data_IF_890035955393
#
_entry.id   IF_890035955393
#
_cell.length_a   1.000
_cell.length_b   1.000
_cell.length_c   1.000
_cell.angle_alpha   90.00
_cell.angle_beta   90.00
_cell.angle_gamma   90.00
#
_symmetry.space_group_name_H-M   'P 1'
#
loop_
_entity.id
_entity.type
_entity.pdbx_description
1 polymer ?
#
# COMPACT_ATOMS: atom_id res chain seq x y z
N UNK A 1 -21.37 -42.33 -0.07
CA UNK A 1 -21.09 -41.01 -0.77
C UNK A 1 -21.06 -39.79 0.22
N UNK A 2 -19.68 -39.35 0.72
CA UNK A 2 -19.44 -38.47 1.35
C UNK A 2 -18.08 -37.97 1.46
N UNK A 3 -18.17 -36.54 1.59
CA UNK A 3 -16.92 -35.42 2.18
C UNK A 3 -15.78 -35.00 1.42
N UNK A 4 -16.22 -34.98 -0.51
CA UNK A 4 -15.13 -33.86 -0.65
C UNK A 4 -15.41 -32.56 -1.11
N UNK A 5 -16.62 -31.71 -0.52
CA UNK A 5 -16.63 -30.51 -0.51
C UNK A 5 -16.45 -29.60 0.61
N UNK A 6 -15.77 -29.97 1.86
CA UNK A 6 -15.59 -29.50 3.18
C UNK A 6 -13.96 -28.99 3.21
N UNK A 7 -13.08 -29.88 2.85
CA UNK A 7 -11.66 -29.89 2.24
C UNK A 7 -11.25 -28.76 1.53
N UNK A 8 -11.92 -28.04 0.62
CA UNK A 8 -11.46 -27.42 -0.59
C UNK A 8 -11.94 -25.82 -0.23
N UNK A 9 -13.39 -25.61 0.62
CA UNK A 9 -13.29 -24.22 0.95
C UNK A 9 -12.78 -24.08 2.08
N UNK A 10 -11.95 -25.09 3.22
CA UNK A 10 -10.85 -23.92 3.83
C UNK A 10 -9.71 -24.73 3.74
N UNK A 11 -9.34 -25.00 2.60
CA UNK A 11 -7.75 -24.60 2.28
C UNK A 11 -7.73 -23.92 1.38
N UNK A 12 -8.87 -23.04 0.67
CA UNK A 12 -9.14 -22.26 -0.23
C UNK A 12 -9.03 -20.70 0.74
N UNK A 13 -9.47 -20.65 1.48
CA UNK A 13 -9.79 -19.48 3.05
C UNK A 13 -8.53 -19.38 3.64
N UNK A 14 -7.85 -20.67 3.90
CA UNK A 14 -6.42 -20.35 4.39
C UNK A 14 -5.42 -19.79 3.60
N UNK A 15 -5.36 -19.79 2.42
CA UNK A 15 -4.67 -19.41 1.10
C UNK A 15 -5.01 -18.13 0.95
N UNK A 16 -5.91 -17.83 1.22
CA UNK A 16 -6.62 -16.58 0.65
C UNK A 16 -6.46 -15.19 2.02
N UNK A 17 -6.23 -16.05 3.50
CA UNK A 17 -5.58 -15.32 4.42
C UNK A 17 -4.12 -15.20 4.22
N UNK A 18 -3.49 -16.14 3.59
CA UNK A 18 -2.10 -16.10 3.68
C UNK A 18 -1.87 -14.95 2.77
N UNK A 19 -2.14 -14.76 1.37
CA UNK A 19 -2.18 -13.80 1.00
C UNK A 19 -2.69 -12.28 1.12
N UNK A 20 -3.47 -11.95 2.16
CA UNK A 20 -3.83 -10.96 2.67
C UNK A 20 -2.74 -10.42 3.62
N UNK A 21 -2.25 -11.58 4.41
CA UNK A 21 -1.40 -11.38 5.53
C UNK A 21 0.03 -10.79 4.51
N UNK A 22 0.17 -11.08 3.80
CA UNK A 22 1.37 -11.20 2.89
C UNK A 22 1.14 -9.61 2.19
N UNK A 23 0.39 -9.37 1.29
CA UNK A 23 -0.01 -8.03 1.21
C UNK A 23 -0.03 -6.85 2.45
N UNK A 24 -0.19 -7.42 3.98
CA UNK A 24 0.32 -5.90 5.11
C UNK A 24 1.73 -6.10 5.44
N UNK A 25 2.28 -7.50 5.29
CA UNK A 25 3.30 -7.24 5.55
C UNK A 25 4.57 -7.38 4.51
N UNK A 26 3.97 -7.34 3.53
CA UNK A 26 4.77 -6.97 1.94
C UNK A 26 5.29 -5.56 1.44
N UNK A 27 3.74 -4.74 2.26
CA UNK A 27 3.59 -3.57 1.49
C UNK A 27 4.37 -2.58 3.15
N UNK A 28 4.71 -2.99 4.29
CA UNK A 28 5.10 -2.36 5.51
C UNK A 28 6.78 -3.03 5.73
N UNK A 29 7.00 -3.96 5.07
CA UNK A 29 8.29 -4.31 5.03
C UNK A 29 8.81 -3.77 3.79
N UNK A 30 8.54 -3.51 2.59
CA UNK A 30 9.05 -2.82 1.38
C UNK A 30 9.00 -1.18 1.52
N UNK A 31 8.20 -0.68 2.90
CA UNK A 31 8.08 0.36 3.08
C UNK A 31 9.74 0.90 3.93
N UNK A 32 9.80 0.23 5.37
CA UNK A 32 11.40 0.25 5.55
C UNK A 32 12.66 0.00 4.82
N UNK A 33 12.33 -0.79 3.91
CA UNK A 33 13.42 -1.58 3.04
C UNK A 33 13.64 -0.33 2.39
N UNK A 34 12.78 0.59 1.93
CA UNK A 34 12.76 1.76 1.31
C UNK A 34 13.11 2.98 2.41
N UNK A 35 12.72 3.48 3.41
CA UNK A 35 12.60 4.43 3.84
C UNK A 35 14.14 5.60 4.18
N UNK A 36 15.20 4.24 4.13
CA UNK A 36 16.58 4.91 3.80
C UNK A 36 17.09 6.27 2.87
N UNK A 37 16.24 5.83 1.37
CA UNK A 37 16.62 6.13 0.09
C UNK A 37 15.31 7.18 0.31
N UNK A 38 15.01 7.50 0.94
CA UNK A 38 13.15 8.52 0.72
C UNK A 38 13.57 9.86 0.21
N UNK A 39 12.61 9.83 -0.83
CA UNK A 39 12.37 11.11 -1.66
C UNK A 39 13.71 11.79 -2.22
N UNK A 40 14.61 11.19 -2.61
CA UNK A 40 15.53 11.15 -3.33
C UNK A 40 15.41 11.16 -4.60
N UNK A 41 14.87 12.09 -5.40
CA UNK A 41 14.56 12.51 -6.50
C UNK A 41 15.85 12.35 -7.65
N UNK A 42 16.89 12.28 -7.52
CA UNK A 42 18.06 12.53 -8.24
C UNK A 42 18.53 10.79 -7.97
N UNK A 43 18.62 9.99 -9.05
CA UNK A 43 18.77 8.98 -9.21
C UNK A 43 20.98 8.55 -9.48
N UNK A 44 21.18 9.53 -10.13
CA UNK A 44 22.73 9.61 -9.72
C UNK A 44 23.03 9.72 -8.48
N UNK A 45 22.42 10.58 -7.67
CA UNK A 45 22.73 11.03 -5.97
C UNK A 45 22.64 9.52 -5.21
N UNK A 46 21.50 8.96 -5.75
CA UNK A 46 21.13 7.62 -5.32
C UNK A 46 22.47 6.71 -5.35
N UNK A 47 23.00 6.11 -6.85
CA UNK A 47 24.11 5.63 -7.18
C UNK A 47 25.43 5.77 -6.86
N UNK A 48 25.64 7.32 -6.49
CA UNK A 48 26.77 8.04 -5.89
C UNK A 48 26.69 7.62 -3.95
N UNK A 49 25.22 7.25 -3.04
CA UNK A 49 25.48 7.44 -2.16
C UNK A 49 25.74 5.32 -1.75
N UNK A 50 25.35 4.72 -2.63
CA UNK A 50 25.64 3.30 -2.75
C UNK A 50 26.86 3.16 -2.90
N UNK A 51 27.39 3.72 -4.05
CA UNK A 51 29.14 3.52 -4.04
C UNK A 51 29.70 4.15 -2.79
N UNK A 52 29.33 5.56 -2.00
CA UNK A 52 30.40 5.94 -1.18
C UNK A 52 29.62 4.45 0.48
N UNK A 53 29.06 3.64 0.36
CA UNK A 53 28.61 2.99 1.61
C UNK A 53 29.31 1.57 0.84
N UNK A 54 30.10 1.29 -0.40
CA UNK A 54 30.39 -0.04 -0.72
C UNK A 54 29.68 -1.12 -1.16
N UNK A 55 28.34 -0.38 -1.83
CA UNK A 55 27.24 -1.53 -1.60
C UNK A 55 26.99 -1.24 -3.29
N UNK A 56 26.72 -2.86 -3.96
CA UNK A 56 26.20 -2.99 -4.98
C UNK A 56 24.57 -1.96 -5.36
N UNK A 57 24.44 -1.67 -6.47
CA UNK A 57 23.38 -0.95 -7.12
C UNK A 57 22.40 -1.83 -7.16
N UNK A 58 22.28 -2.65 -7.36
CA UNK A 58 21.41 -3.82 -7.38
C UNK A 58 20.72 -4.30 -5.65
N UNK A 59 21.65 -3.56 -4.24
CA UNK A 59 21.07 -3.90 -3.39
C UNK A 59 20.84 -2.72 -2.60
N UNK A 60 19.78 -1.45 -2.98
CA UNK A 60 19.77 -0.29 -2.13
C UNK A 60 18.60 -0.65 -1.22
N UNK A 61 17.99 -1.60 -0.80
CA UNK A 61 17.25 -1.58 0.66
C UNK A 61 18.35 -1.42 1.63
N UNK A 62 17.61 -1.11 3.17
CA UNK A 62 18.12 -0.83 4.24
C UNK A 62 19.36 -0.17 3.83
N UNK A 63 19.37 0.90 2.96
CA UNK A 63 20.58 1.81 3.20
C UNK A 63 21.15 2.02 4.38
N UNK A 64 22.22 1.62 4.58
CA UNK A 64 22.77 1.72 6.01
C UNK A 64 22.71 2.75 6.32
N UNK A 65 23.09 4.29 5.84
CA UNK A 65 23.16 5.37 6.67
C UNK A 65 21.67 6.63 5.64
N UNK A 66 20.68 6.19 6.20
CA UNK A 66 19.17 6.82 5.96
C UNK A 66 19.66 8.18 5.85
N UNK A 67 19.39 8.59 4.21
CA UNK A 67 19.62 9.84 3.37
C UNK A 67 18.75 10.52 3.16
N UNK A 68 17.28 10.23 4.17
CA UNK A 68 16.44 11.09 3.08
C UNK A 68 16.52 12.47 3.58
N UNK A 69 16.26 13.31 2.72
CA UNK A 69 16.38 15.02 2.70
C UNK A 69 15.43 15.27 3.37
N UNK A 70 14.26 15.17 3.95
CA UNK A 70 13.57 15.53 4.83
C UNK A 70 13.02 15.23 6.21
N UNK A 71 13.81 13.74 6.43
CA UNK A 71 13.62 13.25 7.82
C UNK A 71 14.66 12.35 8.60
N UNK A 72 14.95 12.32 9.72
CA UNK A 72 16.41 11.50 10.38
C UNK A 72 15.68 10.42 10.85
N UNK A 73 15.10 8.93 10.52
CA UNK A 73 14.81 7.95 10.87
C UNK A 73 16.16 6.68 10.90
N UNK A 74 15.85 5.58 12.11
CA UNK A 74 16.57 5.04 12.14
C UNK A 74 15.98 3.70 11.54
N UNK A 75 17.17 3.21 11.12
CA UNK A 75 17.35 2.09 9.99
C UNK A 75 16.18 0.91 10.57
N UNK A 76 15.55 0.08 9.40
CA UNK A 76 14.06 -0.55 9.47
C UNK A 76 12.84 0.29 10.36
N UNK A 77 12.99 1.48 10.93
CA UNK A 77 11.73 1.87 10.50
C UNK A 77 11.41 2.05 9.52
N UNK A 78 9.88 2.31 9.75
CA UNK A 78 8.79 2.64 8.97
C UNK A 78 8.80 4.09 8.56
N UNK A 79 8.43 4.39 7.03
CA UNK A 79 8.77 5.80 6.59
C UNK A 79 7.77 6.76 7.05
N UNK A 80 7.27 8.13 6.92
CA UNK A 80 5.96 8.39 7.58
C UNK A 80 4.74 7.97 6.93
N UNK A 81 4.30 7.42 5.58
CA UNK A 81 3.58 6.93 5.03
C UNK A 81 3.19 5.44 5.85
N UNK A 82 4.35 4.21 6.30
CA UNK A 82 4.08 3.05 7.33
C UNK A 82 3.17 3.69 8.24
N UNK A 83 3.46 4.94 8.99
CA UNK A 83 3.78 5.19 10.32
C UNK A 83 2.17 5.45 10.81
N UNK A 84 2.06 6.45 9.22
CA UNK A 84 0.54 6.53 9.29
C UNK A 84 -0.32 5.88 9.02
N UNK A 85 0.15 4.72 8.36
CA UNK A 85 -0.94 3.83 8.79
C UNK A 85 -1.67 2.94 10.45
N UNK A 86 -0.70 2.94 11.25
CA UNK A 86 -0.99 2.65 12.65
C UNK A 86 -2.37 3.11 12.96
N UNK A 87 -3.54 4.43 12.80
CA UNK A 87 -4.50 4.46 13.75
C UNK A 87 -5.17 2.94 12.85
N UNK A 88 -5.18 2.65 11.23
CA UNK A 88 -5.94 2.17 10.52
C UNK A 88 -6.00 0.86 11.06
N UNK A 89 -4.49 0.45 11.58
CA UNK A 89 -3.83 -0.88 11.73
C UNK A 89 -4.78 -1.43 13.25
N UNK A 90 -4.73 0.17 13.93
CA UNK A 90 -5.46 -0.47 15.29
C UNK A 90 -7.51 -0.33 14.94
N UNK A 91 -7.86 0.83 13.81
CA UNK A 91 -9.42 0.67 14.26
C UNK A 91 -9.79 -0.49 13.54
N UNK A 92 -8.81 -1.29 12.47
CA UNK A 92 -9.50 -2.59 11.71
C UNK A 92 -9.44 -3.81 12.92
N UNK A 93 -8.59 -3.82 14.01
CA UNK A 93 -8.45 -4.87 15.04
C UNK A 93 -9.18 -4.28 16.20
N UNK A 94 -9.87 -3.11 15.89
CA UNK A 94 -10.20 -2.92 17.61
C UNK A 94 -12.06 -2.89 17.55
N UNK A 95 -12.38 -3.18 16.27
CA UNK A 95 -13.80 -3.00 15.77
C UNK A 95 -14.47 -4.63 15.84
N UNK A 96 -13.42 -5.45 15.65
CA UNK A 96 -13.94 -7.14 15.45
C UNK A 96 -15.25 -7.12 14.26
N UNK A 97 -16.10 -7.58 14.90
CA UNK A 97 -17.13 -8.10 13.26
C UNK A 97 -18.18 -6.82 13.36
N UNK A 98 -17.65 -5.75 14.12
CA UNK A 98 -18.41 -4.45 13.96
C UNK A 98 -17.84 -3.49 12.50
N UNK A 99 -16.30 -3.76 11.87
CA UNK A 99 -15.91 -3.95 11.28
C UNK A 99 -15.39 -1.83 10.85
N UNK A 100 -15.47 -1.34 10.04
CA UNK A 100 -15.04 0.15 9.86
C UNK A 100 -15.91 1.24 9.85
N UNK A 101 -15.30 2.12 10.83
CA UNK A 101 -16.52 3.21 10.98
C UNK A 101 -15.85 4.78 10.86
N UNK A 102 -16.37 5.52 9.85
CA UNK A 102 -15.34 6.81 9.54
C UNK A 102 -15.28 7.91 10.96
N UNK A 103 -16.20 8.11 11.68
CA UNK A 103 -16.08 8.79 12.71
C UNK A 103 -15.41 8.51 13.82
N UNK A 104 -14.97 7.08 14.34
CA UNK A 104 -14.13 6.64 15.48
C UNK A 104 -12.55 6.55 14.11
N UNK A 105 -12.54 5.93 13.01
CA UNK A 105 -11.25 6.56 12.64
C UNK A 105 -10.70 7.72 12.55
N UNK A 106 -11.27 8.96 12.17
CA UNK A 106 -10.99 10.07 12.48
C UNK A 106 -10.75 10.61 13.63
N UNK A 107 -11.56 9.99 14.67
CA UNK A 107 -10.70 10.57 16.27
C UNK A 107 -9.65 9.89 16.05
N UNK A 108 -9.31 8.44 15.96
CA UNK A 108 -8.18 7.70 16.20
C UNK A 108 -7.63 8.74 15.66
N UNK A 109 -7.07 9.10 14.49
CA UNK A 109 -6.40 9.22 13.81
C UNK A 109 -5.26 11.00 14.26
N UNK A 110 -6.51 11.54 14.70
CA UNK A 110 -6.24 12.87 14.92
C UNK A 110 -5.66 13.00 16.22
N UNK A 111 -6.01 11.67 17.35
CA UNK A 111 -5.44 11.30 18.48
C UNK A 111 -3.68 11.16 17.94
N UNK A 112 -3.64 9.94 17.01
CA UNK A 112 -2.24 9.56 17.04
C UNK A 112 -1.58 10.65 16.58
N UNK A 113 -1.80 10.73 15.26
CA UNK A 113 -1.31 12.62 14.78
C UNK A 113 -0.87 13.54 15.52
N UNK A 114 -1.41 14.13 16.36
CA UNK A 114 -1.54 15.06 17.43
C UNK A 114 0.14 14.59 18.53
N UNK A 115 -0.02 12.90 18.98
CA UNK A 115 0.77 12.69 19.87
C UNK A 115 1.96 12.45 19.03
N UNK A 116 2.45 12.15 17.27
CA UNK A 116 3.05 11.73 16.88
C UNK A 116 4.27 12.60 16.46
N UNK A 117 5.64 12.26 17.01
CA UNK A 117 6.93 12.95 16.75
C UNK A 117 7.33 12.40 15.47
N UNK A 118 7.02 12.04 14.66
CA UNK A 118 7.62 12.04 13.38
C UNK A 118 7.01 13.16 12.44
N UNK A 119 7.95 12.88 11.03
CA UNK A 119 7.21 13.50 10.14
C UNK A 119 5.89 13.21 9.43
N UNK A 120 5.13 13.91 9.58
CA UNK A 120 3.10 13.76 8.96
C UNK A 120 3.84 13.99 7.46
N UNK A 121 3.03 13.39 6.66
CA UNK A 121 2.76 13.98 4.65
C UNK A 121 2.26 14.89 4.82
N UNK A 122 1.68 15.09 3.86
CA UNK A 122 1.09 16.50 3.69
C UNK A 122 -0.82 16.42 3.93
N UNK A 123 -1.16 15.15 3.42
CA UNK A 123 -2.85 15.03 3.69
C UNK A 123 -2.94 15.00 5.56
N UNK A 124 -2.34 13.85 6.00
CA UNK A 124 -1.93 13.77 7.79
C UNK A 124 -2.16 14.91 8.40
N UNK A 125 -1.35 16.20 7.85
CA UNK A 125 -0.58 17.50 8.49
C UNK A 125 -1.89 18.05 8.43
N UNK A 126 -2.89 18.60 7.41
CA UNK A 126 -3.91 18.89 6.60
C UNK A 126 -4.74 18.60 7.30
N UNK A 127 -5.10 17.41 7.43
CA UNK A 127 -6.09 16.56 8.63
C UNK A 127 -6.09 17.26 9.77
N UNK A 128 -4.97 16.98 10.36
CA UNK A 128 -4.65 17.52 11.85
C UNK A 128 -4.86 19.10 11.96
N UNK A 129 -4.41 19.85 11.29
CA UNK A 129 -4.50 21.17 11.14
C UNK A 129 -6.17 21.79 11.43
N UNK A 130 -6.84 20.69 10.66
CA UNK A 130 -8.75 21.08 10.43
C UNK A 130 -9.32 20.41 11.48
N UNK A 131 -8.97 19.71 11.91
CA UNK A 131 -9.50 18.71 13.31
C UNK A 131 -8.91 19.38 14.80
N UNK A 132 -7.63 20.40 14.70
CA UNK A 132 -7.39 21.29 15.38
C UNK A 132 -8.07 22.57 15.51
N UNK A 133 -8.43 23.12 14.46
CA UNK A 133 -9.37 23.89 14.41
C UNK A 133 -10.42 23.67 14.16
N UNK A 134 -11.44 22.76 15.08
CA UNK A 134 -12.82 22.43 15.43
C UNK A 134 -13.77 21.58 13.86
N UNK A 135 -12.94 21.70 13.14
CA UNK A 135 -13.87 21.18 11.63
C UNK A 135 -13.85 19.16 11.66
N UNK A 136 -15.18 18.81 11.11
CA UNK A 136 -15.11 17.16 11.43
C UNK A 136 -15.46 16.89 9.74
N UNK A 137 -15.86 15.55 9.74
CA UNK A 137 -15.83 14.85 8.22
C UNK A 137 -15.22 15.72 7.16
N UNK A 138 -15.88 16.12 6.34
CA UNK A 138 -15.61 16.24 4.80
C UNK A 138 -14.82 17.36 5.31
N UNK A 139 -14.89 18.57 5.99
CA UNK A 139 -14.60 19.88 6.82
C UNK A 139 -13.03 19.38 7.01
N UNK A 140 -12.65 18.94 7.78
CA UNK A 140 -11.66 17.77 8.03
C UNK A 140 -11.04 17.22 7.02
N UNK A 141 -11.36 16.92 5.87
CA UNK A 141 -10.48 16.38 4.85
C UNK A 141 -9.56 16.85 4.03
N UNK A 142 -8.51 16.29 3.78
CA UNK A 142 -7.26 17.38 3.21
C UNK A 142 -7.82 17.60 1.44
N UNK A 143 -7.85 18.80 1.20
CA UNK A 143 -8.46 18.74 -0.95
C UNK A 143 -6.75 18.67 -1.25
N UNK A 144 -6.30 17.42 -1.48
CA UNK A 144 -5.04 16.65 -1.69
C UNK A 144 -5.41 15.57 -2.34
N UNK A 145 -4.29 15.45 -3.52
CA UNK A 145 -4.52 13.90 -4.35
C UNK A 145 -3.21 13.14 -4.64
N UNK A 146 -2.85 13.80 -2.89
CA UNK A 146 -1.49 12.47 -2.82
C UNK A 146 -1.33 11.30 -2.46
N UNK A 147 -0.71 10.12 -2.62
CA UNK A 147 -0.65 8.37 -2.13
C UNK A 147 -1.14 8.43 -0.98
N UNK A 148 -1.48 8.81 0.00
CA UNK A 148 -2.13 8.96 1.30
C UNK A 148 -3.38 8.35 1.16
N UNK A 149 -4.31 7.97 0.29
CA UNK A 149 -5.09 7.29 0.26
C UNK A 149 -5.01 5.36 -0.45
N UNK A 150 -4.17 5.50 -1.48
CA UNK A 150 -3.29 4.24 -2.07
C UNK A 150 -2.96 3.53 -0.89
N UNK A 151 -2.22 4.05 -0.01
CA UNK A 151 -1.41 3.29 0.94
C UNK A 151 -2.40 2.55 2.42
N UNK A 152 -3.81 2.78 2.01
CA UNK A 152 -4.26 2.55 3.21
C UNK A 152 -4.94 0.92 2.61
N UNK A 153 -5.03 0.86 1.04
CA UNK A 153 -5.77 -0.19 0.47
C UNK A 153 -5.21 -1.72 0.99
N UNK A 154 -4.03 -1.92 0.89
CA UNK A 154 -3.83 -3.22 1.79
C UNK A 154 -4.29 -3.79 3.07
N UNK A 155 -4.36 -3.01 3.59
CA UNK A 155 -5.20 -3.18 5.06
C UNK A 155 -6.62 -3.46 4.73
N UNK A 156 -6.93 -2.91 4.02
CA UNK A 156 -8.70 -2.71 4.05
C UNK A 156 -9.13 -4.01 2.69
N UNK A 157 -8.45 -4.15 2.00
CA UNK A 157 -8.59 -5.66 1.46
C UNK A 157 -8.10 -6.70 2.10
N UNK A 158 -7.28 -6.92 2.36
CA UNK A 158 -6.81 -7.60 4.03
C UNK A 158 -7.15 -8.29 4.78
N UNK A 159 -8.77 -6.87 5.13
CA UNK A 159 -10.05 -7.19 6.00
C UNK A 159 -11.09 -7.46 5.27
N UNK A 160 -11.57 -7.03 4.34
CA UNK A 160 -12.90 -7.07 3.61
C UNK A 160 -12.49 -7.81 1.43
N UNK A 161 -11.81 -8.19 1.53
CA UNK A 161 -11.40 -9.23 0.27
C UNK A 161 -12.62 -10.26 0.04
N UNK A 162 -13.30 -10.18 -0.66
CA UNK A 162 -13.88 -11.21 -1.19
C UNK A 162 -16.07 -10.42 -0.62
N UNK A 163 -15.53 -9.35 -0.07
CA UNK A 163 -16.86 -8.62 1.11
C UNK A 163 -17.47 -7.41 -0.58
N UNK A 164 -19.12 -6.88 -0.36
CA UNK A 164 -19.24 -6.10 -1.20
C UNK A 164 -19.00 -5.15 -1.20
N UNK A 165 -18.71 -4.95 0.48
CA UNK A 165 -18.64 -3.94 1.39
C UNK A 165 -17.05 -3.29 0.83
N UNK A 166 -16.03 -3.82 0.38
CA UNK A 166 -14.79 -3.59 0.48
C UNK A 166 -14.58 -2.40 -0.27
N UNK A 167 -15.08 -1.99 -1.65
CA UNK A 167 -15.18 -0.77 -2.13
C UNK A 167 -15.56 0.41 -1.27
N UNK A 168 -16.92 0.32 -0.78
CA UNK A 168 -17.26 1.35 0.06
C UNK A 168 -16.35 1.88 1.06
N UNK A 169 -16.04 0.28 1.91
CA UNK A 169 -14.88 0.71 3.10
C UNK A 169 -13.78 1.80 2.81
N UNK A 170 -13.27 0.96 1.67
CA UNK A 170 -12.02 1.21 1.01
C UNK A 170 -12.52 3.57 0.75
N UNK A 171 -13.36 3.81 -0.24
CA UNK A 171 -13.96 5.00 0.15
C UNK A 171 -14.12 5.99 1.10
N UNK A 172 -14.64 4.95 2.17
CA UNK A 172 -14.80 5.72 3.62
C UNK A 172 -13.61 6.28 4.46
N UNK A 173 -12.43 5.11 4.01
CA UNK A 173 -11.59 5.26 4.82
C UNK A 173 -10.65 6.15 4.26
N UNK A 174 -10.28 6.21 2.87
CA UNK A 174 -9.97 7.05 1.77
C UNK A 174 -10.62 8.93 2.57
N UNK A 175 -11.84 8.95 2.57
CA UNK A 175 -12.36 10.68 2.51
C UNK A 175 -12.26 11.03 3.88
N UNK A 176 -11.69 10.02 5.25
CA UNK A 176 -11.62 10.36 6.72
C UNK A 176 -10.59 11.18 6.37
N UNK A 177 -9.36 11.42 5.24
CA UNK A 177 -8.35 11.92 5.14
C UNK A 177 -8.25 12.65 4.41
N UNK A 178 -8.82 12.54 2.99
CA UNK A 178 -8.58 13.24 1.76
C UNK A 178 -10.16 13.58 1.25
N UNK A 179 -10.62 15.07 0.74
CA UNK A 179 -11.43 14.85 -0.02
C UNK A 179 -11.17 15.23 -1.89
N UNK A 180 -11.99 15.17 -2.40
CA UNK A 180 -11.86 14.64 -4.02
C UNK A 180 -11.95 13.10 -4.49
N UNK A 181 -12.16 13.43 -5.59
CA UNK A 181 -12.61 11.78 -6.30
C UNK A 181 -11.14 11.24 -6.94
N UNK A 182 -10.01 11.87 -7.10
CA UNK A 182 -8.90 11.12 -7.60
C UNK A 182 -8.41 10.16 -6.99
N UNK A 183 -8.26 10.85 -5.48
CA UNK A 183 -7.43 9.88 -4.30
C UNK A 183 -8.72 8.51 -4.19
N UNK A 184 -10.09 8.63 -4.09
CA UNK A 184 -11.26 7.81 -4.25
C UNK A 184 -10.68 6.66 -5.17
N UNK A 185 -10.78 7.46 -6.41
CA UNK A 185 -10.61 6.28 -7.91
C UNK A 185 -9.37 5.61 -7.60
N UNK A 186 -8.15 6.47 -7.27
CA UNK A 186 -6.56 5.46 -7.71
C UNK A 186 -7.38 4.24 -6.36
N UNK A 187 -7.46 4.65 -5.29
CA UNK A 187 -7.58 3.57 -4.25
C UNK A 187 -8.63 2.58 -4.88
N UNK A 188 -9.97 3.05 -4.98
CA UNK A 188 -10.75 1.79 -5.30
C UNK A 188 -9.88 0.91 -6.81
N UNK A 189 -9.76 1.64 -7.67
CA UNK A 189 -8.85 1.07 -8.70
C UNK A 189 -7.25 -0.36 -8.09
N UNK A 190 -7.04 0.53 -7.23
CA UNK A 190 -5.96 -0.92 -6.63
C UNK A 190 -6.56 -1.36 -6.27
N UNK A 191 -7.83 -1.54 -5.32
CA UNK A 191 -8.46 -2.29 -4.03
C UNK A 191 -8.98 -3.36 -5.21
N UNK A 192 -9.38 -3.11 -6.30
CA UNK A 192 -9.70 -4.12 -7.49
C UNK A 192 -8.76 -5.07 -8.01
N UNK A 193 -7.54 -4.81 -8.24
CA UNK A 193 -6.49 -5.39 -8.54
C UNK A 193 -5.77 -6.23 -7.35
N UNK A 194 -5.62 -5.58 -6.28
CA UNK A 194 -5.20 -6.40 -5.31
C UNK A 194 -5.98 -7.68 -3.82
N UNK A 195 -7.15 -7.16 -4.54
CA UNK A 195 -8.43 -8.10 -4.17
C UNK A 195 -8.62 -9.27 -5.38
N UNK A 196 -8.75 -9.10 -6.45
CA UNK A 196 -8.27 -9.90 -7.47
C UNK A 196 -6.98 -10.84 -6.85
N UNK A 197 -6.07 -10.26 -6.83
CA UNK A 197 -4.56 -11.12 -6.62
C UNK A 197 -5.25 -12.28 -5.32
N UNK A 198 -5.36 -11.49 -4.13
CA UNK A 198 -5.95 -11.65 -2.87
C UNK A 198 -6.94 -13.80 -3.13
N UNK A 199 -7.96 -13.15 -3.88
CA UNK A 199 -8.83 -13.92 -3.81
C UNK A 199 -8.56 -15.18 -5.15
N UNK A 200 -7.30 -14.52 -6.20
CA UNK A 200 -7.56 -16.08 -7.21
C UNK A 200 -6.01 -16.55 -6.89
N UNK A 201 -5.01 -15.32 -6.59
CA UNK A 201 -3.57 -15.67 -6.19
C UNK A 201 -2.99 -15.48 -7.91
N UNK A 202 -3.45 -15.05 -8.83
CA UNK A 202 -3.06 -14.30 -9.94
C UNK A 202 -1.94 -13.21 -10.06
N UNK A 203 -1.14 -12.93 -10.83
CA UNK A 203 0.02 -12.43 -10.85
C UNK A 203 -0.65 -10.46 -11.17
N UNK A 204 0.38 -9.86 -11.00
CA UNK A 204 -0.65 -8.37 -10.57
C UNK A 204 -1.28 -8.21 -11.98
N UNK A 205 -0.38 -8.32 -13.01
CA UNK A 205 -0.75 -8.10 -14.29
C UNK A 205 -1.64 -9.20 -15.26
N UNK A 206 -1.99 -10.39 -14.54
CA UNK A 206 -3.59 -10.64 -15.00
C UNK A 206 -4.48 -9.99 -14.40
N UNK A 207 -4.31 -9.53 -12.98
CA UNK A 207 -5.34 -9.08 -11.93
C UNK A 207 -5.60 -7.85 -12.85
N UNK A 208 -4.92 -7.09 -13.44
CA UNK A 208 -5.60 -5.56 -13.63
C UNK A 208 -6.23 -6.17 -15.50
N UNK A 209 -5.86 -6.97 -16.08
CA UNK A 209 -5.99 -7.38 -17.20
C UNK A 209 -7.59 -7.69 -16.92
N UNK A 210 -7.62 -8.29 -15.91
CA UNK A 210 -9.12 -9.05 -15.53
C UNK A 210 -9.86 -8.19 -14.99
N UNK A 211 -9.73 -6.73 -14.58
CA UNK A 211 -10.30 -5.80 -13.72
C UNK A 211 -10.69 -5.33 -15.27
N UNK A 212 -10.02 -4.78 -16.65
CA UNK A 212 -10.52 -4.07 -17.38
C UNK A 212 -11.36 -5.07 -18.20
N UNK A 213 -11.89 -6.09 -18.34
CA UNK A 213 -12.52 -6.94 -19.38
C UNK A 213 -13.35 -7.81 -18.37
N UNK A 214 -14.03 -7.29 -17.34
CA UNK A 214 -15.30 -7.03 -16.64
C UNK A 214 -15.39 -8.22 -15.69
N UNK A 215 -14.66 -8.91 -15.35
CA UNK A 215 -14.37 -10.10 -14.87
C UNK A 215 -15.29 -10.26 -13.42
N UNK A 216 -14.92 -9.19 -12.68
CA UNK A 216 -15.12 -8.37 -11.12
C UNK A 216 -16.56 -9.30 -10.87
N UNK A 217 -16.65 -10.65 -10.73
CA UNK A 217 -18.48 -10.90 -10.18
C UNK A 217 -18.45 -10.75 -8.78
N UNK A 218 -17.38 -9.35 -8.17
CA UNK A 218 -18.18 -9.30 -6.63
C UNK A 218 -18.14 -7.85 -6.70
N UNK A 219 -18.17 -6.89 -7.60
CA UNK A 219 -17.73 -5.51 -7.94
C UNK A 219 -19.53 -5.31 -7.65
N UNK A 220 -19.74 -3.89 -6.47
CA UNK A 220 -20.79 -3.22 -6.07
C UNK A 220 -20.84 -2.75 -7.61
N UNK A 221 -19.72 -1.96 -8.06
CA UNK A 221 -19.96 -1.39 -9.28
C UNK A 221 -19.29 -1.05 -10.85
N UNK A 222 -20.05 -0.40 -11.67
CA UNK A 222 -18.84 -0.67 -12.75
C UNK A 222 -17.16 0.17 -12.94
N UNK A 223 -16.31 -0.75 -13.25
CA UNK A 223 -15.11 0.05 -13.28
C UNK A 223 -15.09 1.19 -13.73
N UNK A 224 -15.06 2.57 -12.99
CA UNK A 224 -15.03 3.73 -14.10
C UNK A 224 -14.33 4.44 -14.70
N UNK A 225 -14.31 5.55 -15.29
CA UNK A 225 -13.21 5.65 -16.91
C UNK A 225 -12.08 6.12 -15.58
N UNK A 226 -11.57 6.94 -14.91
CA UNK A 226 -10.69 7.43 -14.40
C UNK A 226 -9.90 6.26 -13.82
N UNK A 227 -10.45 5.35 -13.02
CA UNK A 227 -9.53 3.86 -12.82
C UNK A 227 -9.30 2.96 -14.04
N UNK A 228 -10.02 2.74 -14.63
CA UNK A 228 -9.97 1.94 -16.22
C UNK A 228 -8.91 3.06 -16.96
N UNK A 229 -8.36 4.36 -17.04
CA UNK A 229 -7.40 4.93 -17.65
C UNK A 229 -5.95 4.80 -16.82
N UNK A 230 -5.94 4.92 -15.35
CA UNK A 230 -5.15 4.26 -14.33
C UNK A 230 -4.23 2.90 -14.81
N UNK A 231 -5.42 2.38 -14.97
CA UNK A 231 -5.02 0.86 -15.23
C UNK A 231 -4.49 0.43 -16.91
N UNK A 232 -4.87 0.66 -17.86
CA UNK A 232 -4.51 0.91 -19.21
C UNK A 232 -3.13 1.24 -19.22
N UNK A 233 -3.06 2.58 -18.76
CA UNK A 233 -1.99 3.60 -18.89
C UNK A 233 -0.70 2.38 -18.40
N UNK A 234 -0.42 2.41 -16.59
CA UNK A 234 -0.02 1.14 -16.07
C UNK A 234 0.77 -0.02 -16.96
N UNK A 235 -0.14 -0.57 -17.38
CA UNK A 235 -0.37 -2.41 -18.57
C UNK A 235 0.74 -2.04 -19.39
N UNK A 236 0.38 -0.54 -20.35
CA UNK A 236 1.12 0.18 -21.69
C UNK A 236 2.68 -0.06 -21.54
N UNK A 237 3.01 0.63 -20.57
CA UNK A 237 4.37 0.97 -20.42
C UNK A 237 5.15 -0.65 -20.24
N UNK A 238 6.72 -0.05 -20.54
CA UNK A 238 7.73 -1.01 -21.36
C UNK A 238 8.25 -1.36 -19.85
N UNK A 239 8.70 -1.95 -19.27
CA UNK A 239 9.82 -2.58 -18.13
C UNK A 239 10.79 -3.47 -18.74
N UNK A 240 12.77 -2.83 -18.62
CA UNK A 240 12.62 -2.42 -17.17
C UNK A 240 12.61 -1.18 -17.49
N UNK A 241 11.92 0.74 -17.29
CA UNK A 241 12.90 1.67 -18.00
C UNK A 241 11.93 2.43 -17.10
N UNK A 242 13.42 2.90 -15.74
CA UNK A 242 12.82 3.38 -14.57
C UNK A 242 12.62 4.85 -15.30
N UNK A 243 12.61 5.46 -16.44
CA UNK A 243 12.06 7.24 -16.93
C UNK A 243 10.23 6.90 -16.83
N UNK A 244 9.68 5.55 -17.15
CA UNK A 244 8.41 5.40 -17.22
C UNK A 244 8.01 6.30 -15.76
N UNK A 245 8.56 6.04 -14.40
CA UNK A 245 7.92 6.33 -13.05
C UNK A 245 8.39 7.81 -13.26
N UNK A 246 9.37 8.65 -13.99
CA UNK A 246 9.34 10.05 -13.89
C UNK A 246 8.13 10.65 -15.32
N UNK A 247 8.41 9.77 -15.92
CA UNK A 247 6.60 10.42 -17.03
C UNK A 247 5.81 10.09 -16.52
N UNK A 248 5.33 9.10 -15.22
CA UNK A 248 3.92 8.98 -14.47
C UNK A 248 3.59 10.67 -13.56
N UNK A 249 4.74 10.79 -13.06
CA UNK A 249 5.42 11.80 -11.89
C UNK A 249 6.05 10.84 -11.03
N UNK A 250 7.08 11.72 -10.94
CA UNK A 250 8.00 11.36 -9.86
C UNK A 250 7.52 11.44 -8.19
N UNK A 251 7.13 12.10 -8.11
CA UNK A 251 5.85 12.71 -6.53
C UNK A 251 5.06 11.74 -6.29
N UNK A 252 4.33 12.01 -4.77
CA UNK A 252 3.59 11.48 -4.36
C UNK A 252 2.23 11.65 -5.25
N UNK A 253 1.73 12.52 -5.80
CA UNK A 253 0.69 12.82 -7.05
C UNK A 253 -0.04 12.02 -7.45
N UNK A 254 -0.99 11.76 -7.57
CA UNK A 254 -1.94 10.71 -8.18
C UNK A 254 -2.68 11.54 -9.80
N UNK A 255 -2.27 10.77 -10.60
CA UNK A 255 -2.65 9.41 -10.56
C UNK A 255 -0.85 8.65 -10.53
N UNK A 256 -0.29 9.39 -10.99
CA UNK A 256 1.01 8.85 -11.28
C UNK A 256 1.62 7.66 -10.24
N UNK A 257 1.72 8.10 -8.83
CA UNK A 257 1.65 7.79 -7.72
C UNK A 257 1.77 6.09 -7.76
N UNK A 258 -0.08 5.53 -8.39
CA UNK A 258 -0.93 4.45 -8.53
C UNK A 258 0.06 3.44 -9.62
N UNK A 259 0.16 4.62 -11.20
CA UNK A 259 0.22 4.41 -11.94
C UNK A 259 1.83 4.03 -12.11
N UNK A 260 3.24 4.28 -11.74
CA UNK A 260 3.95 3.49 -11.09
C UNK A 260 4.79 2.48 -10.40
N UNK A 261 3.23 2.64 -9.19
CA UNK A 261 3.17 1.44 -8.52
C UNK A 261 2.54 0.04 -9.52
N UNK A 262 1.29 0.15 -10.23
CA UNK A 262 0.87 -0.93 -10.57
C UNK A 262 1.90 -1.28 -11.64
N UNK A 263 3.14 -0.29 -12.73
CA UNK A 263 3.96 -0.47 -13.74
C UNK A 263 4.34 -1.33 -13.01
N UNK A 264 5.53 -0.65 -12.29
CA UNK A 264 6.52 -2.13 -11.75
C UNK A 264 5.83 -3.85 -11.04
N UNK A 265 4.58 -3.65 -10.17
CA UNK A 265 4.17 -4.86 -9.57
C UNK A 265 3.26 -5.74 -10.88
N UNK A 266 3.12 -5.21 -11.84
CA UNK A 266 3.04 -6.04 -13.26
C UNK A 266 4.23 -6.64 -13.62
N UNK A 267 5.15 -5.66 -13.80
CA UNK A 267 6.37 -6.48 -14.72
C UNK A 267 7.72 -7.01 -13.94
N UNK A 268 7.54 -6.52 -12.42
CA UNK A 268 8.47 -6.97 -11.92
C UNK A 268 8.51 -8.72 -11.68
N UNK A 269 9.80 -9.41 -11.69
CA UNK A 269 10.19 -10.70 -11.91
C UNK A 269 9.27 -11.51 -10.17
N UNK A 270 9.84 -10.70 -9.17
CA UNK A 270 9.69 -10.71 -7.86
C UNK A 270 9.39 -9.54 -7.29
N UNK A 271 9.29 -10.12 -5.52
CA UNK A 271 9.37 -9.40 -4.52
C UNK A 271 10.24 -7.84 -4.37
N UNK A 272 11.20 -8.75 -4.43
CA UNK A 272 12.70 -7.77 -4.19
C UNK A 272 12.87 -7.34 -5.26
N UNK A 273 13.08 -7.82 -6.64
CA UNK A 273 13.33 -6.70 -8.05
C UNK A 273 12.54 -5.85 -7.83
N UNK A 274 11.13 -5.74 -7.66
CA UNK A 274 9.77 -4.72 -8.00
C UNK A 274 10.44 -3.52 -6.65
N UNK A 275 10.80 -3.83 -5.45
CA UNK A 275 11.27 -2.96 -3.97
C UNK A 275 12.56 -1.97 -4.71
N UNK A 276 13.43 -3.17 -5.40
CA UNK A 276 14.73 -2.44 -5.40
C UNK A 276 14.05 -1.59 -6.70
N UNK A 277 14.02 -2.30 -7.63
CA UNK A 277 13.64 -1.13 -9.11
C UNK A 277 13.03 -0.01 -8.56
N UNK A 278 12.15 0.07 -7.58
CA UNK A 278 11.42 1.43 -7.42
C UNK A 278 12.49 2.34 -6.00
N UNK A 279 13.27 1.74 -5.52
CA UNK A 279 13.80 2.47 -5.20
C UNK A 279 14.86 2.81 -5.79
N UNK A 280 15.48 2.46 -7.32
CA UNK A 280 16.73 3.15 -7.35
C UNK A 280 15.81 4.05 -9.02
N UNK A 281 14.52 3.74 -8.82
CA UNK A 281 13.71 4.69 -9.87
C UNK A 281 13.55 5.83 -9.19
N UNK A 282 13.87 6.33 -7.61
CA UNK A 282 14.03 7.48 -6.86
C UNK A 282 12.45 8.10 -6.55
N UNK A 283 12.34 9.58 -6.11
CA UNK A 283 11.31 10.43 -6.40
C UNK A 283 10.06 9.70 -4.68
N UNK A 284 9.49 9.78 -4.64
CA UNK A 284 8.53 9.50 -3.65
C UNK A 284 8.31 7.80 -3.69
N UNK A 285 9.32 7.07 -3.03
CA UNK A 285 9.41 5.62 -4.03
C UNK A 285 9.14 4.88 -2.14
N UNK A 286 8.59 5.39 -1.16
CA UNK A 286 8.13 4.93 -0.14
C UNK A 286 6.82 4.25 -0.12
N UNK A 287 5.64 4.85 -0.64
CA UNK A 287 4.27 5.33 -0.97
C UNK A 287 3.78 4.17 -2.14
N UNK A 288 4.74 4.18 -2.69
CA UNK A 288 5.19 3.45 -4.02
C UNK A 288 5.10 1.83 -3.65
N UNK A 289 6.26 1.52 -2.92
CA UNK A 289 6.82 0.77 -2.24
C UNK A 289 5.29 -0.32 -1.13
N UNK A 290 5.18 0.31 -0.36
CA UNK A 290 4.04 -0.18 0.07
C UNK A 290 3.15 -0.93 -0.86
N UNK A 291 2.69 -0.21 -2.09
CA UNK A 291 1.74 -0.60 -3.06
C UNK A 291 2.11 -1.48 -3.68
N UNK A 292 3.79 -1.67 -4.36
CA UNK A 292 4.57 -2.55 -4.88
C UNK A 292 4.48 -4.04 -3.73
N UNK A 293 4.90 -3.51 -3.13
CA UNK A 293 5.20 -4.99 -1.78
C UNK A 293 4.06 -5.65 -1.63
N UNK A 294 2.96 -4.94 -1.30
CA UNK A 294 1.66 -5.42 -1.07
C UNK A 294 0.88 -6.20 -1.77
N UNK A 295 1.39 -6.27 -3.36
CA UNK A 295 0.95 -6.63 -4.62
C UNK A 295 1.70 -8.05 -4.71
N UNK A 296 3.05 -7.32 -4.89
CA UNK A 296 3.99 -8.64 -5.38
C UNK A 296 4.17 -9.81 -4.51
N UNK A 297 3.96 -9.41 -2.79
CA UNK A 297 3.57 -10.68 -1.90
C UNK A 297 2.21 -11.44 -1.84
N UNK A 298 1.08 -11.13 -2.08
CA UNK A 298 -0.14 -11.08 -2.05
C UNK A 298 -0.37 -12.13 -3.23
N UNK A 299 0.74 -12.14 -4.66
CA UNK A 299 0.57 -13.33 -5.65
C UNK A 299 1.47 -14.25 -5.27
N UNK A 300 2.34 -14.17 -4.25
CA UNK A 300 3.81 -15.60 -4.15
C UNK A 300 3.55 -15.47 -2.39
N UNK A 301 2.57 -16.08 -1.89
CA UNK A 301 2.48 -15.77 -0.14
C UNK A 301 3.63 -16.46 1.00
N UNK A 302 4.01 -17.41 -0.02
CA UNK A 302 5.26 -18.58 0.36
C UNK A 302 6.26 -17.77 0.46
N UNK A 303 7.37 -17.30 1.12
CA UNK A 303 8.27 -16.98 0.74
C UNK A 303 8.74 -15.66 0.15
N UNK A 304 7.56 -14.97 -0.36
CA UNK A 304 7.91 -13.57 -0.88
C UNK A 304 8.57 -12.59 -0.60
N UNK A 305 8.94 -12.76 0.85
CA UNK A 305 9.35 -11.47 1.51
C UNK A 305 10.43 -12.20 2.30
N UNK A 306 11.44 -11.30 2.28
CA UNK A 306 13.06 -12.19 2.44
C UNK A 306 13.29 -11.81 4.06
N UNK A 307 13.49 -13.23 4.69
CA UNK A 307 13.02 -13.41 5.70
C UNK A 307 14.64 -12.54 6.92
N UNK A 308 15.46 -11.73 6.27
CA UNK A 308 16.23 -11.15 6.74
C UNK A 308 15.45 -9.15 6.47
N UNK A 309 14.68 -9.46 5.53
CA UNK A 309 14.23 -7.58 5.58
C UNK A 309 13.13 -7.78 6.59
N UNK A 310 12.29 -8.97 6.59
CA UNK A 310 11.32 -8.90 8.07
C UNK A 310 12.10 -8.93 9.51
N UNK A 311 13.00 -9.44 9.62
CA UNK A 311 13.92 -9.20 10.76
C UNK A 311 15.05 -7.95 11.05
N UNK A 312 14.71 -7.09 9.96
CA UNK A 312 15.82 -5.35 9.78
C UNK A 312 14.49 -4.33 10.14
N UNK A 313 13.07 -5.09 10.08
CA UNK A 313 11.93 -3.69 10.00
C UNK A 313 11.75 -4.49 11.47
N UNK A 314 11.16 -2.75 11.75
CA UNK A 314 11.03 -2.34 13.51
C UNK A 314 10.04 -1.68 13.16
N UNK A 315 9.20 -1.53 13.40
CA UNK A 315 7.57 -0.92 13.15
C UNK A 315 7.67 -0.60 14.42
N UNK A 316 6.45 0.80 14.49
CA UNK A 316 6.33 1.36 16.03
C UNK A 316 5.09 0.13 16.76
N UNK A 317 4.41 -0.30 16.33
CA UNK A 317 3.68 -1.26 16.84
C UNK A 317 3.90 -2.73 16.47
N UNK A 318 3.22 -3.75 16.76
CA UNK A 318 3.64 -4.99 16.54
C UNK A 318 2.54 -5.49 15.29
N UNK A 319 3.43 -4.92 13.76
CA UNK A 319 2.59 -5.31 12.84
C UNK A 319 2.35 -6.88 12.49
N UNK A 320 2.70 -8.00 12.88
CA UNK A 320 2.67 -8.86 12.65
C UNK A 320 1.59 -9.70 13.50
N UNK A 321 1.63 -9.24 14.62
CA UNK A 321 0.02 -9.82 15.33
C UNK A 321 -1.24 -9.31 15.02
N UNK A 322 -1.69 -7.59 14.81
CA UNK A 322 -2.33 -7.12 14.00
C UNK A 322 -2.73 -7.30 12.73
N UNK A 323 -1.78 -7.53 11.78
CA UNK A 323 -2.34 -8.60 10.71
C UNK A 323 -2.62 -9.74 10.95
N UNK A 324 -2.66 -10.71 11.72
CA UNK A 324 -3.15 -12.14 11.75
C UNK A 324 -4.67 -11.66 12.39
N UNK A 325 -4.94 -10.67 13.35
CA UNK A 325 -5.91 -10.12 13.63
C UNK A 325 -6.94 -9.94 13.05
N UNK A 326 -6.53 -9.00 11.79
CA UNK A 326 -7.28 -8.96 10.52
C UNK A 326 -7.32 -9.52 9.85
N UNK A 327 -6.78 -10.38 9.52
CA UNK A 327 -7.07 -11.28 8.37
C UNK A 327 -7.93 -12.92 8.73
N UNK A 328 -7.45 -13.14 10.92
CA UNK A 328 -8.85 -13.89 10.88
C UNK A 328 -10.15 -13.62 11.27
N UNK A 329 -10.25 -11.78 10.72
CA UNK A 329 -11.86 -12.08 11.21
C UNK A 329 -12.03 -11.15 9.69
N UNK A 330 -11.25 -11.86 8.20
CA UNK A 330 -11.66 -12.12 7.18
C UNK A 330 -13.21 -12.54 6.76
N UNK A 331 -14.11 -12.18 6.89
CA UNK A 331 -15.12 -12.87 6.30
C UNK A 331 -14.94 -13.23 5.05
N UNK A 332 -14.79 -14.51 4.70
CA UNK A 332 -15.73 -15.22 3.13
C UNK A 332 -16.04 -16.49 3.31
#
# INVERSE_FOLDING_TARGET
MASAGVVGSASTLTLVRQRAKAAILGGLVADAATMPLHWIYDRERIEILLKEAHLSYDRPEFYPKPACPFYQYSLGSLSPYGDELVPLLRHLTSQGARGFESRAFAKESAAFFKSYTGRLSHVPKLFLEATEAGKEGDEAAAPDSQAHGIIKVPLLVARYAGSPDLLPRVTAAVRVHQCGDESAAASVALARVLEHVVLTGTTTKEAIQAVLTHADRHASRALGAAERAILETALAAQYPDPDVIKKFGWSCALPGALQGSLYVAAHAPDYTSGVRFSIMAGGDNCSRNIVIGALLAAQNPKNAIPAEWIAKTRPCVDVEALADKIVGELAI
#
